data_IF_576441364509
#
_entry.id   IF_576441364509
#
_cell.length_a   1.000
_cell.length_b   1.000
_cell.length_c   1.000
_cell.angle_alpha   90.00
_cell.angle_beta   90.00
_cell.angle_gamma   90.00
#
_symmetry.space_group_name_H-M   'P 1'
#
loop_
_entity.id
_entity.type
_entity.pdbx_description
1 polymer ?
#
# COMPACT_ATOMS: atom_id res chain seq x y z
N UNK A 1 24.17 42.78 23.85
CA UNK A 1 23.17 41.63 24.89
C UNK A 1 22.28 41.38 23.24
N UNK A 2 23.33 39.67 23.10
CA UNK A 2 22.60 39.08 22.08
C UNK A 2 21.17 38.48 21.88
N UNK A 3 20.51 38.84 21.24
CA UNK A 3 19.12 38.42 20.99
C UNK A 3 18.95 36.98 20.47
N UNK A 4 17.99 36.44 21.34
CA UNK A 4 17.71 34.41 21.04
C UNK A 4 17.18 34.38 19.71
N UNK A 5 17.54 33.86 18.72
CA UNK A 5 16.53 33.39 17.74
C UNK A 5 15.38 32.08 18.47
N UNK A 6 13.34 32.59 18.09
CA UNK A 6 12.58 31.79 18.30
C UNK A 6 12.65 30.57 17.42
N UNK A 7 12.86 29.51 18.79
CA UNK A 7 12.55 28.18 18.83
C UNK A 7 11.24 27.45 17.94
N UNK A 8 11.62 26.83 16.51
CA UNK A 8 10.63 26.33 15.57
C UNK A 8 10.22 25.18 16.23
N UNK A 9 8.69 25.24 16.40
CA UNK A 9 7.97 23.83 17.17
C UNK A 9 8.48 22.61 16.34
N UNK A 10 8.37 21.38 16.82
CA UNK A 10 8.51 20.26 16.60
C UNK A 10 7.17 20.06 16.19
N UNK A 11 7.07 19.62 14.87
CA UNK A 11 5.40 18.58 14.44
C UNK A 11 5.41 17.69 14.91
N UNK A 12 4.47 17.65 15.90
CA UNK A 12 4.12 16.35 17.13
C UNK A 12 3.83 15.27 15.88
N UNK A 13 3.98 14.31 16.41
CA UNK A 13 4.04 12.76 15.59
C UNK A 13 2.61 12.83 14.97
N UNK A 14 2.13 12.11 13.91
CA UNK A 14 1.26 11.97 13.85
C UNK A 14 0.03 10.72 14.05
N UNK A 15 -0.57 10.94 15.27
CA UNK A 15 -1.33 9.65 15.47
C UNK A 15 -2.85 9.55 14.40
N UNK A 16 -2.64 7.90 14.08
CA UNK A 16 -3.70 7.32 13.83
C UNK A 16 -4.96 6.76 14.22
N UNK A 17 -6.19 7.15 14.25
CA UNK A 17 -6.91 6.89 15.42
C UNK A 17 -8.09 4.80 14.98
N UNK A 18 -7.68 4.78 13.37
CA UNK A 18 -8.57 3.66 12.96
C UNK A 18 -7.10 2.40 13.07
N UNK A 19 -7.65 0.91 14.06
CA UNK A 19 -6.99 -0.01 13.84
C UNK A 19 -6.56 -0.64 12.54
N UNK A 20 -5.44 -0.71 12.44
CA UNK A 20 -4.82 -1.53 11.19
C UNK A 20 -5.62 -3.03 11.55
N UNK A 21 -6.10 -3.21 10.31
CA UNK A 21 -6.65 -4.86 10.19
C UNK A 21 -5.89 -5.86 11.04
N UNK A 22 -6.45 -6.08 12.25
CA UNK A 22 -6.02 -7.30 12.59
C UNK A 22 -6.39 -8.56 11.79
N UNK A 23 -5.29 -9.59 11.71
CA UNK A 23 -4.87 -10.87 11.10
C UNK A 23 -5.82 -11.96 11.51
N UNK A 24 -6.58 -12.52 10.15
CA UNK A 24 -6.89 -13.73 10.60
C UNK A 24 -5.74 -14.69 10.46
N UNK A 25 -6.01 -15.31 12.01
CA UNK A 25 -5.09 -16.41 12.21
C UNK A 25 -4.37 -17.35 11.25
N UNK A 26 -3.23 -18.08 11.78
CA UNK A 26 -2.75 -19.19 11.58
C UNK A 26 -1.06 -19.94 11.83
N UNK A 27 -0.79 -20.41 13.34
CA UNK A 27 0.29 -20.51 13.74
C UNK A 27 1.26 -22.13 12.86
N UNK A 28 2.00 -22.31 12.65
CA UNK A 28 3.63 -22.84 13.33
C UNK A 28 4.57 -22.58 12.80
N UNK A 29 5.83 -22.35 13.17
CA UNK A 29 7.19 -22.70 13.73
C UNK A 29 7.78 -22.91 12.49
N UNK A 30 9.14 -22.84 12.19
CA UNK A 30 10.26 -23.22 12.64
C UNK A 30 11.78 -22.80 12.08
N UNK A 31 12.99 -22.36 12.33
CA UNK A 31 13.91 -21.80 12.15
C UNK A 31 14.76 -22.61 11.16
N UNK A 32 15.70 -21.93 9.79
CA UNK A 32 17.07 -21.93 9.48
C UNK A 32 17.75 -20.77 9.34
N UNK A 33 18.43 -20.83 10.18
CA UNK A 33 19.90 -20.00 10.42
C UNK A 33 20.63 -20.81 8.92
N UNK A 34 20.97 -19.94 7.71
CA UNK A 34 22.29 -20.21 6.81
C UNK A 34 22.91 -18.81 6.67
N UNK A 35 24.01 -18.81 6.29
CA UNK A 35 24.90 -17.92 6.61
C UNK A 35 25.34 -16.98 4.56
N UNK A 36 25.13 -15.94 5.51
CA UNK A 36 25.35 -15.31 4.18
C UNK A 36 26.81 -15.47 3.93
N UNK A 37 27.37 -15.91 2.44
CA UNK A 37 29.05 -15.81 2.11
C UNK A 37 29.04 -14.46 1.52
N UNK A 38 30.02 -13.92 1.54
CA UNK A 38 30.15 -12.34 1.18
C UNK A 38 30.21 -12.29 -0.52
N UNK A 39 30.15 -11.18 -0.63
CA UNK A 39 30.25 -9.86 -2.30
C UNK A 39 30.72 -10.32 -3.38
N UNK A 40 30.07 -9.95 -4.19
CA UNK A 40 30.90 -9.38 -5.66
C UNK A 40 29.89 -8.55 -6.21
N UNK A 41 31.15 -7.67 -6.35
CA UNK A 41 30.81 -6.06 -7.03
C UNK A 41 30.10 -6.37 -7.77
N UNK A 42 29.23 -5.72 -8.42
CA UNK A 42 28.52 -5.68 -9.54
C UNK A 42 28.85 -3.92 -9.96
N UNK A 43 29.52 -3.72 -11.49
CA UNK A 43 28.94 -2.88 -12.37
C UNK A 43 28.17 -2.94 -12.99
N UNK A 44 26.64 -2.69 -12.63
CA UNK A 44 25.57 -2.60 -13.04
C UNK A 44 24.42 -2.05 -12.93
N UNK A 45 23.25 -1.13 -13.46
CA UNK A 45 22.00 -0.58 -13.00
C UNK A 45 21.19 -1.64 -12.12
N UNK A 46 20.71 -0.84 -11.24
CA UNK A 46 20.07 -1.16 -9.98
C UNK A 46 19.01 -2.65 -10.98
N UNK A 47 18.47 -3.68 -10.42
CA UNK A 47 17.43 -4.35 -10.82
C UNK A 47 16.12 -4.29 -10.33
N UNK A 48 15.10 -4.51 -11.10
CA UNK A 48 13.73 -4.11 -10.76
C UNK A 48 13.31 -4.54 -9.69
N UNK A 49 13.54 -6.05 -9.13
CA UNK A 49 13.70 -6.84 -7.90
C UNK A 49 14.84 -6.17 -6.81
N UNK A 50 15.74 -5.31 -7.23
CA UNK A 50 16.72 -4.87 -6.03
C UNK A 50 15.64 -3.32 -5.57
N UNK A 51 15.02 -2.48 -6.98
CA UNK A 51 14.28 -1.52 -6.75
C UNK A 51 13.26 -1.87 -5.75
N UNK A 52 12.41 -2.93 -5.86
CA UNK A 52 10.97 -3.23 -5.25
C UNK A 52 11.16 -3.44 -3.91
N UNK A 53 12.61 -4.12 -3.47
CA UNK A 53 13.34 -4.29 -2.47
C UNK A 53 13.79 -3.31 -1.69
N UNK A 54 14.35 -1.98 -1.91
CA UNK A 54 14.56 -0.83 -1.54
C UNK A 54 13.58 0.07 -1.17
N UNK A 55 12.35 -0.16 -2.27
CA UNK A 55 10.78 0.69 -1.79
C UNK A 55 10.45 0.16 -0.47
N UNK A 56 10.42 -1.25 -0.31
CA UNK A 56 9.85 -1.66 0.48
C UNK A 56 10.37 -2.29 1.64
N UNK A 57 11.73 -1.82 1.95
CA UNK A 57 12.99 -1.65 3.10
C UNK A 57 12.57 0.64 3.95
N UNK A 58 12.34 1.21 2.24
CA UNK A 58 12.11 2.32 3.32
C UNK A 58 10.93 2.38 3.64
N UNK A 59 9.52 1.76 2.64
CA UNK A 59 7.92 1.92 3.71
C UNK A 59 8.02 1.45 4.62
N UNK A 60 8.68 -0.14 5.10
CA UNK A 60 9.21 -0.67 6.24
C UNK A 60 9.44 0.46 7.37
N UNK A 61 10.40 0.88 7.30
CA UNK A 61 11.26 2.05 7.86
C UNK A 61 10.18 3.52 8.28
N UNK A 62 9.23 3.80 7.42
CA UNK A 62 8.38 4.54 8.03
C UNK A 62 7.05 3.87 8.94
N UNK A 63 6.67 2.88 8.43
CA UNK A 63 5.70 2.31 8.82
C UNK A 63 5.23 1.49 10.50
N UNK A 64 6.92 1.26 10.57
CA UNK A 64 7.68 1.13 12.13
C UNK A 64 7.19 2.26 12.93
N UNK A 65 7.25 3.30 12.34
CA UNK A 65 7.23 4.33 13.00
C UNK A 65 5.58 5.18 13.21
N UNK A 66 4.72 4.89 12.59
CA UNK A 66 3.16 4.73 12.60
C UNK A 66 2.93 4.77 14.10
N UNK A 67 2.33 5.70 14.59
CA UNK A 67 1.77 5.78 15.85
C UNK A 67 0.28 5.60 15.73
N UNK A 68 -0.57 4.30 16.64
CA UNK A 68 -1.77 4.56 16.92
C UNK A 68 -2.56 4.86 18.09
N UNK A 69 -3.50 5.14 17.83
CA UNK A 69 -4.19 5.34 19.27
C UNK A 69 -4.61 4.51 20.16
N UNK A 70 -3.85 3.24 19.86
CA UNK A 70 -3.70 2.15 20.56
C UNK A 70 -2.40 1.61 20.63
N UNK A 71 -1.55 2.60 20.56
CA UNK A 71 -0.22 2.23 20.23
C UNK A 71 0.35 1.05 19.39
N UNK A 72 1.57 0.67 19.21
CA UNK A 72 2.07 -0.65 18.26
C UNK A 72 1.08 -1.43 17.84
N UNK A 73 0.89 -1.77 16.83
CA UNK A 73 -0.20 -2.64 16.23
C UNK A 73 0.76 -3.91 15.67
N UNK A 74 -0.23 -4.61 15.72
CA UNK A 74 0.68 -6.54 15.54
C UNK A 74 1.27 -6.39 14.18
N UNK A 75 0.54 -5.88 13.26
CA UNK A 75 0.96 -5.54 11.84
C UNK A 75 2.14 -5.13 11.66
N UNK A 76 2.72 -3.88 12.66
CA UNK A 76 4.71 -3.57 12.19
C UNK A 76 5.20 -4.54 13.24
N UNK A 77 4.75 -5.83 13.65
CA UNK A 77 5.60 -7.23 13.51
C UNK A 77 6.15 -7.79 12.42
N UNK A 78 4.96 -7.77 11.13
CA UNK A 78 4.99 -9.33 10.46
C UNK A 78 5.50 -8.47 8.96
N UNK A 79 7.01 -8.26 8.98
CA UNK A 79 7.43 -7.83 8.09
C UNK A 79 7.28 -9.08 6.92
N UNK A 80 7.16 -10.21 6.82
CA UNK A 80 6.82 -11.31 5.80
C UNK A 80 5.64 -10.85 5.85
N UNK A 81 4.45 -10.39 5.78
CA UNK A 81 3.21 -10.54 5.46
C UNK A 81 2.95 -8.93 4.16
N UNK A 82 3.58 -7.76 5.20
CA UNK A 82 4.16 -6.48 4.37
C UNK A 82 4.62 -6.86 3.04
N UNK A 83 5.92 -7.34 3.85
CA UNK A 83 6.49 -7.77 1.94
C UNK A 83 5.82 -8.60 1.16
N UNK A 84 5.27 -9.52 1.27
CA UNK A 84 4.30 -10.33 0.75
C UNK A 84 3.47 -9.16 -0.07
N UNK A 85 2.72 -8.18 0.47
CA UNK A 85 1.51 -7.20 0.11
C UNK A 85 1.80 -6.11 -0.71
N UNK A 86 3.37 -5.45 -0.17
CA UNK A 86 4.07 -4.48 -0.99
C UNK A 86 4.71 -4.88 -2.38
N UNK A 87 5.23 -6.11 -2.46
CA UNK A 87 5.64 -6.71 -3.98
C UNK A 87 4.79 -6.92 -4.57
N UNK A 88 3.24 -7.21 -4.05
CA UNK A 88 2.88 -8.27 -5.17
C UNK A 88 2.03 -6.82 -5.82
N UNK A 89 2.11 -5.54 -5.35
CA UNK A 89 1.21 -4.13 -5.89
C UNK A 89 2.87 -3.73 -6.83
N UNK A 90 3.99 -3.76 -6.37
CA UNK A 90 5.15 -2.99 -6.82
C UNK A 90 5.62 -4.53 -8.34
N UNK A 91 5.21 -5.51 -8.15
CA UNK A 91 5.40 -6.66 -9.33
C UNK A 91 4.45 -6.18 -10.26
N UNK A 92 3.21 -4.79 -9.78
CA UNK A 92 2.12 -5.17 -11.35
C UNK A 92 2.90 -3.46 -11.98
N UNK A 93 3.68 -2.55 -11.34
CA UNK A 93 4.36 -1.35 -11.51
C UNK A 93 5.55 -1.87 -12.86
N UNK A 94 5.33 -0.40 -13.69
CA UNK A 94 6.86 -0.34 -14.73
C UNK A 94 7.95 0.30 -13.56
N UNK A 95 9.23 0.08 -14.25
CA UNK A 95 10.31 0.68 -13.47
C UNK A 95 9.96 2.49 -13.53
N UNK A 96 9.85 2.61 -14.29
CA UNK A 96 9.61 4.33 -14.16
C UNK A 96 8.73 4.59 -13.17
N UNK A 97 7.59 4.05 -12.95
CA UNK A 97 6.75 4.10 -11.20
C UNK A 97 7.26 3.67 -10.29
N UNK A 98 8.52 3.13 -10.30
CA UNK A 98 8.94 2.23 -9.01
C UNK A 98 10.05 3.09 -8.67
N UNK A 99 10.49 3.82 -9.84
CA UNK A 99 12.02 5.07 -9.75
C UNK A 99 10.88 6.15 -8.65
N UNK A 100 10.06 6.69 -9.70
CA UNK A 100 9.06 7.82 -8.96
C UNK A 100 8.70 7.39 -8.07
N UNK A 101 8.21 6.67 -7.41
CA UNK A 101 7.75 6.08 -5.98
C UNK A 101 8.90 6.33 -4.93
N UNK A 102 10.46 5.94 -5.54
CA UNK A 102 11.16 5.70 -4.43
C UNK A 102 11.70 6.94 -3.96
N UNK A 103 11.66 7.52 -5.20
CA UNK A 103 12.38 9.44 -5.21
C UNK A 103 11.06 9.90 -4.59
N UNK A 104 9.83 9.81 -4.29
CA UNK A 104 8.76 10.56 -3.44
C UNK A 104 8.98 10.04 -1.81
N UNK A 105 9.67 9.12 -1.36
CA UNK A 105 9.55 8.33 -0.32
C UNK A 105 11.43 8.81 -0.04
N UNK A 106 12.04 9.08 -0.34
CA UNK A 106 13.11 9.51 -0.77
C UNK A 106 12.97 11.29 0.14
N UNK A 107 12.41 11.73 -0.59
CA UNK A 107 12.04 12.81 -0.69
C UNK A 107 11.30 13.68 0.75
N UNK A 108 10.05 12.61 0.59
CA UNK A 108 9.76 12.59 2.05
C UNK A 108 10.68 12.24 3.51
N UNK A 109 11.33 11.69 3.49
CA UNK A 109 12.35 10.86 4.31
C UNK A 109 13.03 12.20 4.57
N UNK A 110 13.33 13.08 3.73
CA UNK A 110 14.56 14.55 3.89
C UNK A 110 13.69 15.24 4.29
N UNK A 111 12.45 15.57 4.05
CA UNK A 111 11.79 16.30 4.34
C UNK A 111 10.57 16.18 6.18
N UNK A 112 11.11 15.01 6.46
CA UNK A 112 10.74 14.70 7.66
C UNK A 112 9.06 14.14 7.70
N UNK A 113 8.86 13.60 6.65
CA UNK A 113 7.27 13.02 6.45
C UNK A 113 7.28 11.98 6.67
N UNK A 114 5.82 11.17 6.67
CA UNK A 114 5.85 9.82 6.79
C UNK A 114 4.72 9.72 5.34
N UNK A 115 4.97 9.23 4.72
CA UNK A 115 3.68 8.26 3.64
C UNK A 115 2.89 7.41 4.15
N UNK A 116 3.18 6.72 4.60
CA UNK A 116 2.60 5.84 5.76
C UNK A 116 1.39 6.25 6.34
N UNK A 117 2.04 7.28 7.50
CA UNK A 117 1.15 7.60 8.32
C UNK A 117 0.40 8.55 7.55
N UNK A 118 0.50 9.54 6.60
CA UNK A 118 -0.20 10.31 6.02
C UNK A 118 -1.28 9.52 5.14
N UNK A 119 -1.04 7.93 4.54
CA UNK A 119 -2.25 7.47 4.27
C UNK A 119 -3.38 7.29 5.03
N UNK A 120 -2.98 6.77 6.55
CA UNK A 120 -3.85 6.96 7.12
C UNK A 120 -4.84 7.71 7.35
N UNK A 121 -4.22 8.97 7.72
CA UNK A 121 -4.39 10.47 8.02
C UNK A 121 -5.38 10.94 7.07
N UNK A 122 -4.95 10.47 5.73
CA UNK A 122 -5.77 11.30 4.60
C UNK A 122 -7.20 9.95 4.69
N UNK A 123 -7.19 8.82 4.42
CA UNK A 123 -7.99 7.63 5.11
C UNK A 123 -9.02 8.12 5.53
N UNK A 124 -8.92 9.22 6.84
CA UNK A 124 -9.78 9.17 8.00
C UNK A 124 -10.34 10.55 7.41
N UNK A 125 -9.86 11.74 7.28
CA UNK A 125 -10.48 12.63 6.31
C UNK A 125 -11.30 12.60 5.39
N UNK A 126 -11.01 11.50 4.33
CA UNK A 126 -12.17 10.83 3.69
C UNK A 126 -13.29 10.64 4.61
N UNK A 127 -13.02 9.54 5.18
CA UNK A 127 -14.06 8.88 5.91
C UNK A 127 -15.05 9.85 6.79
N UNK A 128 -14.43 10.71 7.16
CA UNK A 128 -15.05 11.59 8.17
C UNK A 128 -14.31 13.10 8.42
N UNK A 129 -15.05 14.01 7.09
CA UNK A 129 -13.83 15.53 7.66
C UNK A 129 -14.21 16.40 8.52
N UNK A 130 -15.36 16.26 9.31
CA UNK A 130 -15.88 17.45 10.13
C UNK A 130 -14.84 16.76 11.36
N UNK A 131 -14.90 15.83 11.95
CA UNK A 131 -14.30 14.94 12.87
C UNK A 131 -13.02 15.44 12.96
N UNK A 132 -12.57 15.32 11.57
CA UNK A 132 -10.47 15.50 11.42
C UNK A 132 -10.31 16.46 10.92
N UNK A 133 -11.12 17.51 10.85
CA UNK A 133 -10.16 19.25 10.73
C UNK A 133 -8.76 19.15 11.23
N UNK A 134 -8.88 18.97 12.11
CA UNK A 134 -7.29 19.17 13.26
C UNK A 134 -5.97 18.49 12.31
N UNK A 135 -6.81 16.52 11.86
CA UNK A 135 -5.87 16.18 11.44
C UNK A 135 -5.77 16.55 10.15
N UNK A 136 -6.52 17.19 9.27
CA UNK A 136 -6.50 17.36 8.11
C UNK A 136 -5.62 19.12 7.93
N UNK A 137 -5.43 19.99 8.58
CA UNK A 137 -4.43 20.99 9.04
C UNK A 137 -3.01 20.40 9.30
N UNK A 138 -2.73 19.26 9.78
CA UNK A 138 -1.57 18.69 9.87
C UNK A 138 -0.72 18.15 8.70
N UNK A 139 -1.60 17.70 7.77
CA UNK A 139 -1.28 16.91 6.52
C UNK A 139 -0.45 17.57 5.69
N UNK A 140 -0.05 17.20 4.58
CA UNK A 140 0.31 17.71 3.18
C UNK A 140 -1.14 18.17 2.63
N UNK A 141 -0.84 19.50 1.84
CA UNK A 141 -2.16 19.53 0.98
C UNK A 141 -2.24 18.64 -0.14
N UNK A 142 -3.24 18.24 -0.69
CA UNK A 142 -3.47 17.67 -1.59
C UNK A 142 -3.85 18.77 -2.71
N UNK A 143 -3.09 18.60 -4.17
CA UNK A 143 -3.45 19.76 -4.98
C UNK A 143 -4.98 19.42 -5.88
N UNK A 144 -5.83 19.95 -6.43
CA UNK A 144 -6.45 19.39 -7.14
C UNK A 144 -6.56 18.62 -8.39
N UNK A 145 -4.91 18.72 -9.12
CA UNK A 145 -4.32 17.53 -9.86
C UNK A 145 -4.23 16.48 -9.45
N UNK A 146 -3.73 16.23 -8.45
CA UNK A 146 -3.50 15.08 -7.50
C UNK A 146 -4.97 14.21 -7.20
N UNK A 147 -5.60 15.10 -6.98
CA UNK A 147 -7.09 14.61 -6.62
C UNK A 147 -7.72 13.86 -7.93
N UNK A 148 -7.72 14.74 -9.06
CA UNK A 148 -8.14 14.36 -10.52
C UNK A 148 -7.28 12.97 -10.91
N UNK A 149 -6.14 12.59 -10.79
CA UNK A 149 -5.28 11.86 -11.10
C UNK A 149 -5.73 10.26 -10.69
N UNK A 150 -6.01 10.71 -8.93
CA UNK A 150 -6.20 9.88 -8.29
C UNK A 150 -7.55 9.34 -8.25
N UNK A 151 -8.32 10.03 -9.10
CA UNK A 151 -10.22 9.57 -9.21
C UNK A 151 -9.83 9.00 -10.21
N UNK A 152 -9.12 9.36 -11.31
CA UNK A 152 -8.86 8.50 -12.76
C UNK A 152 -8.50 7.16 -12.33
N UNK A 153 -7.63 7.01 -11.35
CA UNK A 153 -6.84 5.63 -11.77
C UNK A 153 -8.03 5.01 -10.77
N UNK A 154 -8.78 5.28 -10.00
CA UNK A 154 -9.85 4.47 -8.93
C UNK A 154 -11.11 4.33 -9.99
N UNK A 155 -11.76 5.41 -10.56
CA UNK A 155 -13.10 5.03 -11.67
C UNK A 155 -12.45 4.09 -12.47
N UNK A 156 -10.93 3.72 -12.89
CA UNK A 156 -10.42 2.93 -13.71
C UNK A 156 -10.84 1.09 -13.22
N UNK A 157 -9.91 1.60 -11.91
CA UNK A 157 -10.07 -0.10 -10.81
C UNK A 157 -11.33 -0.08 -10.70
N UNK A 158 -12.25 0.56 -10.28
CA UNK A 158 -12.93 0.16 -9.76
C UNK A 158 -14.38 -1.50 -10.51
N UNK A 159 -14.14 -0.92 -11.86
CA UNK A 159 -14.68 -2.05 -12.83
C UNK A 159 -14.31 -3.41 -12.89
N UNK A 160 -12.92 -3.23 -12.68
CA UNK A 160 -11.68 -4.31 -12.24
C UNK A 160 -11.72 -5.26 -10.97
N UNK A 161 -12.03 -4.34 -10.38
CA UNK A 161 -12.43 -5.05 -9.12
C UNK A 161 -13.94 -6.13 -9.05
N UNK A 162 -14.89 -5.10 -9.39
CA UNK A 162 -16.19 -6.00 -9.77
C UNK A 162 -16.34 -7.25 -10.60
N UNK A 163 -14.96 -6.86 -11.49
CA UNK A 163 -15.02 -8.40 -12.87
C UNK A 163 -14.40 -9.12 -12.20
N UNK A 164 -13.45 -8.96 -11.45
CA UNK A 164 -12.48 -9.91 -10.69
C UNK A 164 -13.58 -10.71 -9.48
N UNK A 165 -14.11 -9.95 -8.23
CA UNK A 165 -15.03 -10.44 -7.92
C UNK A 165 -16.71 -11.44 -8.33
N UNK A 166 -17.13 -10.94 -9.55
CA UNK A 166 -17.89 -11.67 -10.27
C UNK A 166 -17.33 -12.89 -10.85
N UNK A 167 -15.60 -13.04 -10.97
CA UNK A 167 -15.14 -14.18 -11.96
C UNK A 167 -14.31 -14.94 -11.02
N UNK A 168 -13.96 -14.84 -9.30
CA UNK A 168 -13.44 -15.52 -8.02
C UNK A 168 -14.40 -15.30 -6.66
N UNK A 169 -15.65 -15.44 -6.89
CA UNK A 169 -16.62 -14.85 -5.93
C UNK A 169 -15.65 -15.48 -3.81
N UNK A 170 -15.34 -16.95 -4.60
CA UNK A 170 -14.77 -17.34 -3.04
C UNK A 170 -13.24 -16.59 -2.69
N UNK A 171 -12.51 -16.13 -3.65
CA UNK A 171 -11.45 -14.88 -3.48
C UNK A 171 -11.71 -13.85 -2.62
N UNK A 172 -13.18 -13.50 -3.59
CA UNK A 172 -13.15 -11.99 -3.10
C UNK A 172 -13.82 -12.32 -2.09
N UNK A 173 -14.62 -13.10 -1.51
CA UNK A 173 -15.11 -13.14 -0.18
C UNK A 173 -13.71 -12.81 0.62
N UNK A 174 -12.94 -13.21 0.52
CA UNK A 174 -11.46 -12.85 1.72
C UNK A 174 -11.05 -11.28 1.49
N UNK A 175 -11.21 -10.90 0.07
CA UNK A 175 -11.07 -9.14 0.14
C UNK A 175 -11.70 -7.88 0.85
N UNK A 176 -11.04 -6.63 0.74
CA UNK A 176 -12.11 -5.68 1.57
C UNK A 176 -13.18 -5.35 0.12
N UNK A 177 -13.87 -5.02 1.36
CA UNK A 177 -15.33 -4.69 0.63
C UNK A 177 -15.20 -3.39 -0.28
N UNK A 178 -16.36 -3.91 -1.65
CA UNK A 178 -16.00 -2.65 -2.67
C UNK A 178 -16.16 -1.46 -2.50
N UNK A 179 -16.93 -0.94 -1.65
CA UNK A 179 -17.60 0.60 -1.61
C UNK A 179 -18.58 0.20 -0.29
N UNK A 180 -18.05 1.99 0.47
CA UNK A 180 -19.02 1.77 1.92
C UNK A 180 -18.29 2.68 2.93
N UNK A 181 -19.03 3.37 2.88
CA UNK A 181 -19.04 4.71 4.35
C UNK A 181 -19.68 4.15 5.31
N UNK A 182 -18.81 4.23 6.12
CA UNK A 182 -19.29 4.09 7.85
C UNK A 182 -19.69 2.56 8.21
N UNK A 183 -18.80 1.57 7.89
CA UNK A 183 -19.02 -0.38 7.76
C UNK A 183 -17.81 0.19 9.23
N UNK A 184 -17.98 -1.05 9.78
CA UNK A 184 -16.50 -1.80 10.78
C UNK A 184 -15.44 -1.66 9.99
N UNK A 185 -15.24 -1.88 8.44
CA UNK A 185 -13.82 -1.83 7.49
C UNK A 185 -14.59 -0.76 6.46
N UNK A 186 -12.87 0.00 6.59
CA UNK A 186 -13.07 0.97 5.09
C UNK A 186 -13.27 0.57 3.76
N UNK A 187 -13.52 0.94 3.08
CA UNK A 187 -13.46 0.91 1.74
C UNK A 187 -12.26 0.41 1.03
N UNK A 188 -12.49 0.00 -0.07
CA UNK A 188 -11.11 -0.09 -1.07
C UNK A 188 -11.23 1.12 -1.91
N UNK A 189 -12.16 2.04 -1.79
CA UNK A 189 -11.68 3.45 -2.87
C UNK A 189 -11.08 4.26 -1.56
N UNK A 190 -11.67 4.65 -0.49
CA UNK A 190 -11.07 4.84 0.70
C UNK A 190 -9.52 4.24 0.86
N UNK A 191 -9.72 3.32 1.11
CA UNK A 191 -8.08 2.86 0.99
C UNK A 191 -6.95 3.06 0.17
N UNK A 192 -7.68 2.93 -1.12
CA UNK A 192 -6.92 3.45 -2.26
C UNK A 192 -6.70 4.35 -2.59
N UNK A 193 -7.81 5.83 -2.37
CA UNK A 193 -7.44 6.90 -2.66
C UNK A 193 -6.65 7.60 -1.43
N UNK A 194 -6.76 7.00 -0.28
CA UNK A 194 -5.39 7.62 0.80
C UNK A 194 -4.45 6.93 0.18
N UNK A 195 -3.80 6.01 0.30
CA UNK A 195 -2.59 5.93 -0.63
C UNK A 195 -2.42 6.55 -1.87
N UNK A 196 -3.12 6.78 -2.69
CA UNK A 196 -2.96 7.67 -4.09
C UNK A 196 -2.43 9.21 -3.53
N UNK A 197 -3.32 9.69 -2.47
CA UNK A 197 -2.92 10.95 -2.11
C UNK A 197 -1.48 10.67 -1.62
N UNK A 198 -1.09 10.30 -1.24
CA UNK A 198 1.02 10.22 -0.75
C UNK A 198 1.76 9.98 -1.87
N UNK A 199 1.34 9.83 -3.22
CA UNK A 199 1.87 9.88 -4.08
C UNK A 199 2.39 10.88 -4.81
N UNK A 200 3.75 11.63 -5.43
CA UNK A 200 3.31 12.65 -6.28
C UNK A 200 2.66 12.68 -7.66
N UNK A 201 2.54 13.58 -8.16
CA UNK A 201 1.80 14.09 -9.23
C UNK A 201 2.63 13.38 -10.64
N UNK A 202 3.95 13.29 -10.73
CA UNK A 202 4.70 12.61 -11.28
C UNK A 202 4.24 10.60 -11.23
N UNK A 203 4.36 10.51 -9.92
CA UNK A 203 4.23 8.66 -9.52
C UNK A 203 2.29 8.49 -9.59
N UNK A 204 1.35 9.48 -9.61
CA UNK A 204 0.45 9.18 -10.25
C UNK A 204 -0.25 9.45 -11.47
N UNK A 205 1.01 10.27 -12.22
CA UNK A 205 0.81 10.01 -13.93
C UNK A 205 1.33 8.76 -14.35
N UNK A 206 2.71 8.16 -13.84
CA UNK A 206 3.09 7.05 -14.29
C UNK A 206 1.85 6.02 -14.16
N UNK A 207 1.63 6.02 -12.65
CA UNK A 207 0.67 4.76 -12.03
C UNK A 207 -0.81 4.94 -13.33
N UNK A 208 -1.12 5.92 -13.83
CA UNK A 208 -2.33 6.53 -14.67
C UNK A 208 -1.97 5.42 -16.05
N UNK A 209 -1.01 6.23 -16.21
CA UNK A 209 -0.42 5.20 -17.57
C UNK A 209 -0.13 3.96 -17.79
N UNK A 210 1.18 3.33 -16.60
CA UNK A 210 0.49 1.86 -16.69
C UNK A 210 -0.53 1.08 -16.43
N UNK A 211 -1.69 1.66 -15.50
CA UNK A 211 -3.04 1.35 -15.24
C UNK A 211 -3.35 1.03 -17.18
N UNK A 212 -3.57 2.12 -18.22
CA UNK A 212 -4.58 2.38 -19.17
C UNK A 212 -3.21 0.90 -20.13
N UNK A 213 -2.15 1.04 -19.53
CA UNK A 213 -1.47 0.09 -21.34
C UNK A 213 -1.70 -1.59 -20.81
N UNK A 214 -1.98 -1.73 -19.20
CA UNK A 214 -2.21 -3.06 -18.98
C UNK A 214 -4.08 -3.49 -19.75
N UNK A 215 -4.77 -2.11 -19.76
CA UNK A 215 -6.19 -2.31 -20.02
C UNK A 215 -6.03 -2.09 -21.21
N UNK A 216 -5.12 -1.77 -21.93
CA UNK A 216 -5.00 -1.94 -23.92
C UNK A 216 -4.19 -3.35 -23.82
N UNK A 217 -3.92 -4.05 -23.20
CA UNK A 217 -3.40 -5.38 -23.58
C UNK A 217 -4.33 -6.27 -23.01
N UNK A 218 -5.66 -6.07 -22.64
CA UNK A 218 -6.58 -7.01 -21.67
C UNK A 218 -6.63 -7.26 -21.18
N UNK A 219 -5.28 -7.06 -19.70
CA UNK A 219 -4.86 -7.36 -18.47
C UNK A 219 -5.66 -6.06 -17.50
N UNK A 220 -5.92 -7.05 -16.29
CA UNK A 220 -6.48 -6.29 -15.25
C UNK A 220 -5.16 -5.67 -14.17
N UNK A 221 -5.32 -4.99 -13.79
CA UNK A 221 -3.98 -4.32 -12.59
C UNK A 221 -4.96 -4.85 -11.61
N UNK A 222 -6.28 -4.84 -11.14
CA UNK A 222 -6.80 -5.57 -9.98
C UNK A 222 -6.67 -6.91 -9.79
N UNK A 223 -6.71 -7.35 -10.73
CA UNK A 223 -6.11 -9.08 -10.88
C UNK A 223 -4.68 -9.33 -10.81
N UNK A 224 -4.04 -8.78 -11.32
CA UNK A 224 -2.77 -9.06 -11.69
C UNK A 224 -1.52 -8.77 -10.42
N UNK A 225 -2.09 -7.42 -9.35
CA UNK A 225 -2.30 -7.38 -7.71
C UNK A 225 -2.27 -8.51 -6.96
N UNK A 226 -3.64 -9.44 -7.24
CA UNK A 226 -4.05 -10.43 -6.12
C UNK A 226 -3.31 -11.56 -7.05
N UNK A 227 -2.87 -11.49 -7.60
CA UNK A 227 -1.87 -13.11 -8.56
C UNK A 227 -0.86 -12.96 -8.33
N UNK A 228 0.11 -11.91 -8.36
CA UNK A 228 1.49 -11.71 -7.94
C UNK A 228 1.44 -11.90 -6.28
N UNK A 229 0.19 -11.63 -5.50
CA UNK A 229 -0.03 -12.14 -4.25
C UNK A 229 0.01 -13.79 -4.04
N UNK A 230 -0.93 -13.93 -4.52
CA UNK A 230 -1.29 -15.63 -4.41
C UNK A 230 0.05 -16.51 -4.79
N UNK A 231 0.60 -15.92 -6.43
CA UNK A 231 2.07 -16.66 -6.33
C UNK A 231 2.89 -16.93 -5.26
N UNK A 232 3.35 -15.69 -4.38
CA UNK A 232 4.18 -15.32 -4.01
C UNK A 232 3.69 -16.17 -2.21
N UNK A 233 2.72 -16.54 -2.33
CA UNK A 233 1.64 -17.56 -0.88
C UNK A 233 2.12 -19.25 -1.71
N UNK A 234 2.70 -19.13 -2.87
CA UNK A 234 2.54 -20.97 -3.12
C UNK A 234 1.18 -21.44 -3.90
N UNK A 235 0.63 -20.33 -4.25
CA UNK A 235 -1.20 -20.63 -5.55
C UNK A 235 -0.18 -20.84 -6.59
N UNK A 236 -0.73 -21.18 -7.98
CA UNK A 236 -0.46 -21.26 -9.37
C UNK A 236 -1.01 -19.82 -9.75
N UNK A 237 -1.73 -19.77 -9.40
CA UNK A 237 -2.94 -18.46 -10.10
C UNK A 237 -4.72 -18.43 -9.34
N UNK A 238 -5.09 -17.10 -9.80
CA UNK A 238 -6.31 -17.13 -9.47
C UNK A 238 -7.27 -18.48 -9.42
N UNK A 239 -7.73 -18.74 -10.27
CA UNK A 239 -8.27 -20.06 -11.10
C UNK A 239 -7.63 -21.55 -9.89
N UNK A 240 -6.78 -21.70 -9.54
CA UNK A 240 -6.22 -22.83 -8.55
C UNK A 240 -6.50 -22.05 -7.39
N UNK A 241 -6.11 -21.15 -6.71
CA UNK A 241 -6.45 -20.63 -5.13
C UNK A 241 -8.18 -20.57 -5.40
N UNK A 242 -8.64 -20.17 -6.16
CA UNK A 242 -10.56 -20.37 -6.30
C UNK A 242 -10.90 -21.88 -6.58
N UNK A 243 -10.53 -22.57 -7.04
CA UNK A 243 -10.58 -24.35 -7.22
C UNK A 243 -9.99 -24.58 -5.53
N UNK A 244 -8.98 -24.46 -4.64
CA UNK A 244 -8.98 -25.07 -3.52
C UNK A 244 -9.96 -24.74 -2.58
N UNK A 245 -10.66 -23.45 -2.79
CA UNK A 245 -11.52 -22.69 -1.91
C UNK A 245 -12.44 -23.37 -2.22
N UNK A 246 -13.14 -23.85 -3.40
CA UNK A 246 -14.27 -24.38 -3.71
C UNK A 246 -14.41 -25.93 -3.08
N UNK A 247 -13.05 -26.90 -3.32
CA UNK A 247 -13.28 -28.01 -3.07
C UNK A 247 -13.50 -27.52 -1.03
N UNK A 248 -12.33 -27.01 -0.73
CA UNK A 248 -12.98 -27.10 1.17
C UNK A 248 -14.38 -26.79 1.70
N UNK A 249 -14.93 -25.39 1.15
CA UNK A 249 -16.35 -25.64 1.20
C UNK A 249 -17.28 -26.85 0.78
N UNK A 250 -16.84 -27.57 -0.25
CA UNK A 250 -17.82 -28.77 -0.54
C UNK A 250 -17.37 -29.82 0.35
N UNK A 251 -16.15 -29.90 1.26
CA UNK A 251 -16.18 -31.16 2.14
C UNK A 251 -16.33 -30.41 3.27
N UNK A 252 -17.18 -29.41 3.99
CA UNK A 252 -17.70 -29.08 5.09
C UNK A 252 -19.42 -29.35 5.29
#
# INVERSE_FOLDING_TARGET
MRARAPRTPRRGALVVRRPVPRRAGGRDDAAHKKRIPAETQRNGGMTMKELIKEIIALEWAFFDKVQNEGGRADCQDDFRTFEIMRGSQYEAWDEATLESWRDDLEAAKAEGRNPLAEKYGYMMIIDAPEENRALAAMLPPVSEEKKNLAREITKRLAPQNAAFAARYPLLAAHARPLSGAGGECTSIETYQTGELWTYSERTLRLLAARVSELEARGESYAELVIENGLKRRGFAGLAHAEEILRTRRAGD
#
